data_IF_880457639729
#
_entry.id   IF_880457639729
#
_cell.length_a   1.000
_cell.length_b   1.000
_cell.length_c   1.000
_cell.angle_alpha   90.00
_cell.angle_beta   90.00
_cell.angle_gamma   90.00
#
_symmetry.space_group_name_H-M   'P 1'
#
loop_
_entity.id
_entity.type
_entity.pdbx_description
1 polymer ?
#
# COMPACT_ATOMS: atom_id res chain seq x y z
N UNK A 1 -7.99 8.59 -17.61
CA UNK A 1 -7.89 8.43 -16.56
C UNK A 1 -6.34 8.39 -15.78
N UNK A 2 -6.15 9.36 -14.87
CA UNK A 2 -5.15 9.60 -14.09
C UNK A 2 -4.58 8.21 -13.23
N UNK A 3 -3.36 8.51 -12.70
CA UNK A 3 -2.95 7.22 -11.74
C UNK A 3 -1.70 7.84 -11.06
N UNK A 4 -2.09 7.97 -9.61
CA UNK A 4 -1.15 8.87 -8.69
C UNK A 4 -0.48 7.19 -7.99
N UNK A 5 1.22 7.54 -7.96
CA UNK A 5 1.88 6.32 -7.01
C UNK A 5 3.15 6.89 -6.11
N UNK A 6 3.30 6.17 -5.32
CA UNK A 6 4.02 6.96 -4.53
C UNK A 6 4.03 6.18 -3.05
N UNK A 7 5.62 6.36 -3.01
CA UNK A 7 6.40 5.21 -2.07
C UNK A 7 6.04 5.59 -0.99
N UNK A 8 5.70 5.20 0.28
CA UNK A 8 5.94 5.22 1.91
C UNK A 8 6.36 4.15 2.60
N UNK A 9 6.28 4.48 4.01
CA UNK A 9 6.80 3.53 5.03
C UNK A 9 5.40 3.23 5.41
N UNK A 10 5.32 1.57 5.58
CA UNK A 10 4.30 1.02 6.32
C UNK A 10 3.29 1.80 7.08
N UNK A 11 3.84 2.96 7.95
CA UNK A 11 3.04 3.29 9.08
C UNK A 11 2.42 4.61 8.43
N UNK A 12 2.69 4.79 7.19
CA UNK A 12 1.89 5.81 6.69
C UNK A 12 0.63 5.24 5.79
N UNK A 13 0.56 4.13 5.33
CA UNK A 13 -0.10 3.16 4.66
C UNK A 13 -1.66 3.65 4.68
N UNK A 14 -2.60 3.33 6.03
CA UNK A 14 -3.89 3.75 5.90
C UNK A 14 -4.07 5.05 5.87
N UNK A 15 -3.27 6.39 6.17
CA UNK A 15 -3.57 7.46 5.61
C UNK A 15 -3.52 7.64 4.14
N UNK A 16 -2.62 6.94 3.45
CA UNK A 16 -2.50 7.43 1.99
C UNK A 16 -3.17 6.77 1.08
N UNK A 17 -3.78 5.80 1.60
CA UNK A 17 -5.20 4.81 1.19
C UNK A 17 -6.41 5.46 1.00
N UNK A 18 -6.49 5.89 2.48
CA UNK A 18 -7.48 6.63 2.50
C UNK A 18 -7.88 7.90 1.78
N UNK A 19 -6.52 9.04 1.55
CA UNK A 19 -6.48 9.98 0.81
C UNK A 19 -6.95 9.08 -0.79
N UNK A 20 -6.50 8.91 -1.39
CA UNK A 20 -6.28 8.45 -2.93
C UNK A 20 -7.82 7.89 -2.78
N UNK A 21 -8.59 7.63 -2.01
CA UNK A 21 -10.33 7.11 -2.01
C UNK A 21 -10.72 8.32 -1.87
N UNK A 22 -10.46 8.99 -0.82
CA UNK A 22 -11.23 10.45 -0.73
C UNK A 22 -11.07 11.44 -2.26
N UNK A 23 -9.84 11.47 -2.71
CA UNK A 23 -10.09 12.11 -3.67
C UNK A 23 -10.30 11.32 -5.30
N UNK A 24 -10.82 10.16 -5.22
CA UNK A 24 -11.61 9.52 -5.99
C UNK A 24 -10.56 8.73 -6.94
N UNK A 25 -10.11 7.75 -6.16
CA UNK A 25 -9.57 6.39 -6.67
C UNK A 25 -10.21 5.68 -6.55
N UNK A 26 -10.54 4.84 -8.03
CA UNK A 26 -11.68 3.75 -7.86
C UNK A 26 -11.05 2.41 -7.34
N UNK A 27 -9.91 2.13 -6.70
CA UNK A 27 -9.30 1.00 -6.27
C UNK A 27 -7.79 1.22 -5.53
N UNK A 28 -7.13 1.26 -4.97
CA UNK A 28 -5.82 1.05 -4.48
C UNK A 28 -4.81 -0.28 -4.43
N UNK A 29 -4.06 -0.41 -5.06
CA UNK A 29 -3.10 -0.87 -4.89
C UNK A 29 -1.57 -0.92 -4.13
N UNK A 30 -1.56 -1.76 -3.30
CA UNK A 30 0.01 -2.38 -2.88
C UNK A 30 0.69 -3.05 -3.77
N UNK A 31 2.34 -2.70 -3.78
CA UNK A 31 3.15 -3.70 -4.35
C UNK A 31 4.78 -2.94 -3.37
N UNK A 32 5.43 -4.13 -3.19
CA UNK A 32 6.65 -4.00 -2.41
C UNK A 32 7.59 -2.92 -3.39
N UNK A 33 8.10 -2.16 -2.68
CA UNK A 33 9.10 -1.22 -2.85
C UNK A 33 10.95 -1.75 -3.20
N UNK A 34 11.20 -2.78 -2.44
CA UNK A 34 12.08 -3.14 -2.25
C UNK A 34 12.40 -4.44 -2.41
N UNK A 35 11.36 -5.20 -2.85
CA UNK A 35 11.73 -6.81 -2.98
C UNK A 35 12.04 -7.42 -1.57
N UNK A 36 11.24 -7.47 -0.74
CA UNK A 36 11.40 -7.58 0.47
C UNK A 36 10.40 -8.47 0.66
N UNK A 37 10.82 -10.09 1.02
CA UNK A 37 10.07 -11.12 1.03
C UNK A 37 8.89 -11.33 2.31
N UNK A 38 7.67 -11.52 1.70
CA UNK A 38 6.70 -11.61 3.09
C UNK A 38 6.74 -13.19 3.27
N UNK A 39 6.84 -12.96 4.90
CA UNK A 39 6.52 -14.32 5.49
C UNK A 39 5.01 -14.87 5.83
N UNK A 40 4.70 -16.62 5.84
CA UNK A 40 3.44 -16.74 5.92
C UNK A 40 3.00 -16.33 6.95
N UNK A 41 2.20 -15.58 7.36
CA UNK A 41 1.48 -15.03 8.58
C UNK A 41 1.04 -16.08 9.23
N UNK A 42 0.77 -15.54 10.49
CA UNK A 42 -0.01 -16.38 11.37
C UNK A 42 -1.53 -16.79 11.03
N UNK A 43 -2.38 -17.49 11.65
CA UNK A 43 -3.47 -17.45 11.34
C UNK A 43 -4.69 -16.02 11.80
N UNK A 44 -4.91 -15.08 10.99
CA UNK A 44 -5.74 -13.45 11.25
C UNK A 44 -4.61 -12.34 11.28
N UNK A 45 -3.54 -12.38 10.56
CA UNK A 45 -2.29 -11.38 10.42
C UNK A 45 -2.36 -11.41 9.15
N UNK A 46 -2.26 -10.24 8.59
CA UNK A 46 -1.75 -9.49 6.80
C UNK A 46 -0.50 -8.63 7.07
N UNK A 47 0.84 -9.40 7.16
CA UNK A 47 1.35 -8.34 7.10
C UNK A 47 2.13 -7.57 5.91
N UNK A 48 2.05 -6.46 5.74
CA UNK A 48 2.13 -5.79 4.69
C UNK A 48 3.45 -5.23 4.34
N UNK A 49 4.84 -5.15 3.16
CA UNK A 49 6.24 -5.07 3.16
C UNK A 49 6.55 -3.18 4.07
N UNK A 50 7.68 -3.76 4.76
CA UNK A 50 7.82 -2.38 5.48
C UNK A 50 7.87 -1.01 4.38
N UNK A 51 8.61 -0.76 3.02
CA UNK A 51 8.30 0.11 1.91
C UNK A 51 7.37 -0.22 1.36
N UNK A 52 6.44 0.51 1.33
CA UNK A 52 5.39 0.18 -0.06
C UNK A 52 5.29 1.53 -1.38
N UNK A 53 4.86 0.67 -2.82
CA UNK A 53 4.29 1.67 -3.51
C UNK A 53 2.95 1.91 -3.67
N UNK A 54 2.53 2.80 -3.26
CA UNK A 54 0.74 2.87 -3.08
C UNK A 54 0.43 3.33 -4.54
N UNK A 55 -0.72 2.66 -5.50
CA UNK A 55 -1.20 3.64 -6.38
C UNK A 55 -2.85 3.23 -6.61
N UNK A 56 -3.49 4.40 -6.50
CA UNK A 56 -4.54 4.96 -6.85
C UNK A 56 -5.19 5.66 -8.27
#
# INVERSE_FOLDING_TARGET
MLQISVTIDRAQLLSTEQALLDHGACSVTLRDAADDPVLEPRPGEAPVWPTVVVTG
#
